data_IF_053377560739
#
_entry.id   IF_053377560739
#
_cell.length_a   1.000
_cell.length_b   1.000
_cell.length_c   1.000
_cell.angle_alpha   90.00
_cell.angle_beta   90.00
_cell.angle_gamma   90.00
#
_symmetry.space_group_name_H-M   'P 1'
#
loop_
_entity.id
_entity.type
_entity.pdbx_description
1 polymer ?
#
# COMPACT_ATOMS: atom_id res chain seq x y z
N UNK A 1 -54.33 2.17 47.63
CA UNK A 1 -53.15 2.81 46.85
C UNK A 1 -52.16 2.72 46.64
N UNK A 2 -51.63 1.54 45.93
CA UNK A 2 -50.71 1.32 45.13
C UNK A 2 -50.66 1.29 43.67
N UNK A 3 -51.68 1.31 42.53
CA UNK A 3 -51.94 1.33 41.84
C UNK A 3 -51.76 3.20 40.91
N UNK A 4 -52.71 4.03 42.17
CA UNK A 4 -52.37 5.25 41.78
C UNK A 4 -51.19 6.12 41.42
N UNK A 5 -50.25 5.82 42.33
CA UNK A 5 -48.90 6.09 42.39
C UNK A 5 -48.03 5.57 41.60
N UNK A 6 -48.51 4.69 40.84
CA UNK A 6 -47.54 3.53 39.69
C UNK A 6 -48.48 4.79 38.65
N UNK A 7 -49.33 4.99 38.18
CA UNK A 7 -50.01 5.79 37.45
C UNK A 7 -49.37 7.20 36.97
N UNK A 8 -49.15 8.05 37.88
CA UNK A 8 -48.32 9.10 38.56
C UNK A 8 -47.01 9.15 37.86
N UNK A 9 -46.45 8.32 38.80
CA UNK A 9 -44.77 7.68 38.22
C UNK A 9 -44.35 7.63 36.76
N UNK A 10 -45.52 6.59 36.24
CA UNK A 10 -45.06 6.57 34.96
C UNK A 10 -45.66 7.89 33.94
N UNK A 11 -46.96 8.99 34.34
CA UNK A 11 -47.52 9.94 33.50
C UNK A 11 -46.19 11.00 33.83
N UNK A 12 -44.96 10.96 34.75
CA UNK A 12 -44.31 12.20 35.29
C UNK A 12 -42.44 11.23 34.62
N UNK A 13 -42.64 9.97 33.76
CA UNK A 13 -41.73 9.88 33.01
C UNK A 13 -41.95 9.96 31.90
N UNK A 14 -43.09 10.22 31.34
CA UNK A 14 -43.40 10.24 29.97
C UNK A 14 -43.44 12.04 29.85
N UNK A 15 -43.56 12.76 30.30
CA UNK A 15 -43.30 14.26 30.47
C UNK A 15 -41.87 14.82 30.48
N UNK A 16 -40.75 14.07 30.50
CA UNK A 16 -39.56 14.27 30.69
C UNK A 16 -38.64 13.96 29.40
N UNK A 17 -39.40 13.27 28.22
CA UNK A 17 -39.07 12.40 27.50
C UNK A 17 -39.03 13.54 26.36
N UNK A 18 -38.78 14.90 26.61
CA UNK A 18 -38.95 15.81 25.22
C UNK A 18 -37.14 15.82 24.73
N UNK A 19 -36.85 15.07 24.05
CA UNK A 19 -35.70 15.59 23.29
C UNK A 19 -35.53 16.19 22.23
N UNK A 20 -35.44 17.88 22.16
CA UNK A 20 -35.60 18.74 21.40
C UNK A 20 -33.91 18.07 20.28
N UNK A 21 -34.72 17.92 18.73
CA UNK A 21 -33.48 17.74 17.92
C UNK A 21 -33.06 19.13 17.77
N UNK A 22 -31.62 18.70 18.02
CA UNK A 22 -31.19 19.88 17.80
C UNK A 22 -30.30 20.63 16.08
N UNK A 23 -31.29 21.12 15.21
CA UNK A 23 -30.88 21.02 14.17
C UNK A 23 -29.72 22.32 13.94
N UNK A 24 -28.70 22.02 13.24
CA UNK A 24 -27.92 23.33 13.20
C UNK A 24 -28.51 23.99 11.74
N UNK A 25 -29.32 25.43 12.75
CA UNK A 25 -29.98 26.38 11.45
C UNK A 25 -29.11 26.98 10.36
N UNK A 26 -27.80 27.02 10.66
CA UNK A 26 -26.55 27.78 9.78
C UNK A 26 -24.85 27.06 10.07
N UNK A 27 -24.52 26.96 9.21
CA UNK A 27 -22.93 26.51 9.22
C UNK A 27 -22.22 27.09 8.10
N UNK A 28 -21.75 28.10 8.80
CA UNK A 28 -20.95 28.92 8.27
C UNK A 28 -19.74 28.75 8.21
N UNK A 29 -18.95 28.26 7.41
CA UNK A 29 -17.41 27.27 6.84
C UNK A 29 -16.75 28.60 5.88
N UNK A 30 -15.74 28.95 6.35
CA UNK A 30 -14.76 29.95 5.84
C UNK A 30 -13.62 29.05 4.95
N UNK A 31 -13.47 29.00 4.09
CA UNK A 31 -12.74 28.35 3.47
C UNK A 31 -11.41 29.53 2.77
N UNK A 32 -10.53 29.04 3.78
CA UNK A 32 -9.17 29.71 3.40
C UNK A 32 -8.33 28.58 2.30
N UNK A 33 -8.24 29.42 0.90
CA UNK A 33 -7.30 28.41 0.19
C UNK A 33 -6.28 29.21 0.35
N UNK A 34 -5.11 28.53 0.00
CA UNK A 34 -3.85 28.79 0.34
C UNK A 34 -3.18 28.94 -1.05
N UNK A 35 -3.19 30.19 -1.83
CA UNK A 35 -2.93 30.42 -3.41
C UNK A 35 -1.49 30.50 -3.11
N UNK A 36 -0.81 30.41 -4.53
CA UNK A 36 0.38 31.11 -4.80
C UNK A 36 0.79 32.54 -4.42
N UNK A 37 -0.04 33.15 -4.13
CA UNK A 37 -0.17 34.52 -4.34
C UNK A 37 -0.18 35.44 -2.78
N UNK A 38 0.29 34.55 -1.77
CA UNK A 38 0.91 35.15 -0.61
C UNK A 38 2.20 34.91 -0.44
N UNK A 39 2.75 36.31 0.54
CA UNK A 39 3.96 36.57 0.68
C UNK A 39 4.41 35.88 1.90
N UNK A 40 5.25 34.52 1.29
CA UNK A 40 5.99 33.63 2.70
C UNK A 40 6.17 34.81 3.79
N UNK A 41 6.11 34.08 5.26
CA UNK A 41 6.11 35.14 6.21
C UNK A 41 7.41 34.54 6.48
N UNK A 42 8.37 35.36 6.49
CA UNK A 42 9.45 35.34 7.21
C UNK A 42 10.29 35.15 8.50
N UNK A 43 9.59 35.02 9.32
CA UNK A 43 9.57 34.42 11.14
C UNK A 43 9.67 32.99 10.55
N UNK A 44 8.56 32.69 10.22
CA UNK A 44 7.76 30.91 9.73
C UNK A 44 8.99 30.40 9.01
N UNK A 45 9.49 31.04 8.00
CA UNK A 45 10.50 30.55 6.59
C UNK A 45 11.98 30.36 7.36
N UNK A 46 12.49 31.24 8.70
CA UNK A 46 13.47 31.14 9.12
C UNK A 46 13.18 30.32 10.69
N UNK A 47 12.11 30.13 11.06
CA UNK A 47 11.79 28.69 11.77
C UNK A 47 12.28 27.51 11.31
N UNK A 48 11.63 26.90 10.00
CA UNK A 48 11.55 25.82 9.20
C UNK A 48 13.19 25.84 8.68
N UNK A 49 13.77 26.34 8.79
CA UNK A 49 15.23 26.68 7.84
C UNK A 49 15.93 25.74 8.25
N UNK A 50 16.51 25.47 9.51
CA UNK A 50 17.29 24.05 10.10
C UNK A 50 16.41 22.54 10.33
N UNK A 51 15.36 22.98 10.25
CA UNK A 51 14.32 21.37 10.26
C UNK A 51 14.86 20.54 8.39
N UNK A 52 14.40 22.03 7.64
CA UNK A 52 14.34 21.59 6.22
C UNK A 52 15.71 21.34 5.69
N UNK A 53 17.15 21.88 6.46
CA UNK A 53 18.16 21.09 6.05
C UNK A 53 18.47 20.17 6.50
N UNK A 54 18.35 19.98 7.53
CA UNK A 54 18.46 18.95 8.43
C UNK A 54 18.22 17.56 7.34
N UNK A 55 16.62 17.43 7.24
CA UNK A 55 15.79 17.03 6.36
C UNK A 55 16.58 16.58 5.14
N UNK A 56 16.87 17.68 4.82
CA UNK A 56 17.28 17.69 3.10
C UNK A 56 18.76 16.96 2.62
N UNK A 57 19.57 16.99 3.88
CA UNK A 57 20.56 16.49 4.27
C UNK A 57 20.80 14.60 4.20
N UNK A 58 19.69 14.19 4.42
CA UNK A 58 19.26 12.77 4.34
C UNK A 58 18.49 12.50 3.07
N UNK A 59 17.36 13.57 2.81
CA UNK A 59 16.54 12.88 1.53
C UNK A 59 17.62 13.19 0.17
N UNK A 60 18.30 14.37 0.12
CA UNK A 60 19.26 13.87 -0.96
C UNK A 60 20.62 13.19 -1.22
N UNK A 61 20.93 12.42 -0.25
CA UNK A 61 21.93 11.23 -0.20
C UNK A 61 21.02 10.14 -1.47
N UNK A 62 22.48 10.23 -2.63
CA UNK A 62 22.31 8.94 -3.46
C UNK A 62 22.47 7.22 -2.98
N UNK A 63 21.23 7.06 -2.76
CA UNK A 63 21.24 5.66 -2.42
C UNK A 63 21.85 4.42 -3.60
N UNK A 64 21.55 4.52 -5.00
CA UNK A 64 21.96 3.86 -6.06
C UNK A 64 21.92 4.74 -7.45
N UNK A 65 21.15 4.08 -8.86
CA UNK A 65 21.00 4.90 -10.28
C UNK A 65 20.29 3.87 -10.33
N UNK A 66 19.49 4.37 -11.57
CA UNK A 66 18.93 3.36 -12.56
C UNK A 66 19.11 4.00 -13.98
N UNK A 67 19.15 2.82 -14.80
CA UNK A 67 19.85 3.47 -16.15
C UNK A 67 18.65 3.59 -16.87
N UNK A 68 17.34 3.70 -16.93
CA UNK A 68 15.95 3.41 -17.66
C UNK A 68 15.22 4.02 -16.96
N UNK A 69 14.11 4.88 -17.14
CA UNK A 69 13.25 5.41 -16.89
C UNK A 69 12.08 4.00 -16.18
N UNK A 70 11.73 4.22 -14.72
CA UNK A 70 10.69 3.23 -14.24
C UNK A 70 9.59 3.82 -13.77
N UNK A 71 8.77 3.25 -15.12
CA UNK A 71 7.14 4.27 -15.25
C UNK A 71 6.32 3.05 -14.39
N UNK A 72 5.63 3.47 -13.50
CA UNK A 72 3.97 3.40 -12.63
C UNK A 72 2.86 2.57 -14.30
N UNK A 73 3.08 1.38 -14.45
CA UNK A 73 1.56 1.38 -15.03
C UNK A 73 0.62 0.11 -14.83
N UNK A 74 -0.38 -0.35 -15.57
CA UNK A 74 -0.92 -1.60 -15.62
C UNK A 74 -0.57 -1.94 -16.76
N UNK A 75 -1.78 -3.51 -17.02
CA UNK A 75 -1.31 -4.29 -15.47
C UNK A 75 0.05 -4.85 -14.75
N UNK A 76 0.96 -4.25 -15.99
CA UNK A 76 2.51 -4.56 -15.14
C UNK A 76 3.17 -2.98 -15.41
N UNK A 77 4.41 -3.01 -14.52
CA UNK A 77 4.89 -2.18 -14.55
C UNK A 77 6.60 -2.23 -13.83
N UNK A 78 7.80 -1.69 -14.72
CA UNK A 78 8.88 -1.87 -13.93
C UNK A 78 9.01 -1.35 -12.78
N UNK A 79 8.53 -0.64 -12.23
CA UNK A 79 8.23 0.67 -11.05
C UNK A 79 7.30 -0.88 -10.11
N UNK A 80 6.56 -1.02 -10.21
CA UNK A 80 5.77 -2.49 -9.66
C UNK A 80 6.86 -3.84 -9.54
N UNK A 81 7.27 -4.29 -10.60
CA UNK A 81 7.91 -5.25 -10.61
C UNK A 81 9.11 -5.08 -9.72
N UNK A 82 10.03 -3.62 -9.43
CA UNK A 82 10.90 -3.43 -8.40
C UNK A 82 10.19 -3.07 -7.25
N UNK A 83 9.37 -2.94 -7.08
CA UNK A 83 8.65 -3.04 -5.14
C UNK A 83 8.45 -3.99 -5.16
N UNK A 84 7.52 -5.05 -5.44
CA UNK A 84 7.67 -6.46 -5.67
C UNK A 84 8.49 -7.37 -5.17
N UNK A 85 9.63 -6.94 -6.35
CA UNK A 85 11.13 -8.45 -5.74
C UNK A 85 11.56 -7.69 -4.84
N UNK A 86 11.65 -6.48 -4.45
CA UNK A 86 12.45 -6.11 -3.26
C UNK A 86 11.62 -6.74 -2.23
N UNK A 87 10.22 -6.45 -1.95
CA UNK A 87 9.67 -7.03 -1.15
C UNK A 87 9.69 -8.95 -0.96
N UNK A 88 9.80 -9.21 -1.87
CA UNK A 88 9.97 -10.87 -1.92
C UNK A 88 11.27 -11.22 -1.49
N UNK A 89 12.59 -10.46 -1.93
CA UNK A 89 13.30 -10.24 -1.37
C UNK A 89 13.69 -10.56 0.15
N UNK A 90 13.25 -9.48 0.46
CA UNK A 90 13.33 -9.31 1.82
C UNK A 90 12.67 -9.98 3.03
N UNK A 91 11.20 -10.36 2.20
CA UNK A 91 10.69 -11.39 3.20
C UNK A 91 10.99 -12.72 2.99
N UNK A 92 12.06 -13.56 1.81
CA UNK A 92 13.06 -14.30 2.30
C UNK A 92 14.23 -14.25 3.02
N UNK A 93 14.58 -12.85 3.18
CA UNK A 93 15.59 -12.94 5.01
C UNK A 93 14.61 -13.67 5.67
N UNK A 94 13.70 -13.20 6.08
CA UNK A 94 12.84 -13.83 7.22
C UNK A 94 11.84 -14.82 6.92
N UNK A 95 11.67 -15.32 5.93
CA UNK A 95 11.11 -16.74 5.94
C UNK A 95 11.47 -17.25 4.41
N UNK A 96 12.28 -18.32 4.58
CA UNK A 96 13.13 -18.77 3.33
C UNK A 96 11.94 -19.37 2.49
N UNK A 97 10.88 -19.44 2.52
CA UNK A 97 9.71 -20.54 1.97
C UNK A 97 8.55 -19.39 1.31
N UNK A 98 8.64 -18.26 1.68
CA UNK A 98 7.94 -16.87 0.79
C UNK A 98 8.46 -17.49 -0.30
N UNK A 99 6.95 -17.91 -1.25
CA UNK A 99 6.97 -18.36 -2.29
C UNK A 99 6.57 -17.01 -3.39
N UNK A 100 5.76 -15.68 -3.36
CA UNK A 100 5.75 -14.93 -3.64
C UNK A 100 5.49 -13.00 -3.47
N UNK A 101 5.65 -12.14 -3.74
CA UNK A 101 4.87 -11.31 -3.04
C UNK A 101 3.90 -10.09 -4.19
N UNK A 102 2.88 -9.53 -3.11
CA UNK A 102 1.74 -8.74 -3.95
C UNK A 102 2.25 -7.01 -3.21
N UNK A 103 2.02 -6.25 -4.18
CA UNK A 103 1.75 -4.90 -3.61
C UNK A 103 0.65 -4.49 -4.32
N UNK A 104 -0.09 -3.52 -3.71
CA UNK A 104 -1.56 -2.93 -3.97
C UNK A 104 -0.80 -1.56 -5.37
N UNK A 105 -1.49 -1.51 -6.40
CA UNK A 105 -1.18 0.03 -6.96
C UNK A 105 -1.02 0.86 -6.94
N UNK A 106 -1.81 1.43 -5.48
CA UNK A 106 -2.43 2.56 -4.81
C UNK A 106 -1.40 2.65 -3.81
N UNK A 107 -0.49 1.80 -3.42
CA UNK A 107 0.67 2.10 -3.16
C UNK A 107 1.82 2.57 -3.59
N UNK A 108 2.31 2.64 -4.27
CA UNK A 108 3.13 3.71 -5.49
C UNK A 108 2.60 4.70 -5.72
N UNK A 109 3.30 5.61 -5.40
CA UNK A 109 2.71 7.27 -5.16
C UNK A 109 3.35 8.56 -6.14
N UNK A 110 4.38 7.97 -6.73
CA UNK A 110 5.00 8.84 -7.92
C UNK A 110 4.69 7.96 -9.62
N UNK A 111 4.22 8.90 -10.42
CA UNK A 111 4.26 8.04 -11.96
C UNK A 111 5.44 7.45 -12.17
N UNK A 112 6.52 7.63 -11.98
CA UNK A 112 8.29 6.99 -12.82
C UNK A 112 8.92 7.74 -11.48
N UNK A 113 10.40 6.93 -11.58
CA UNK A 113 11.50 7.34 -11.53
C UNK A 113 12.11 7.49 -12.64
N UNK A 114 12.70 9.08 -12.67
CA UNK A 114 13.83 8.94 -13.97
C UNK A 114 14.97 8.57 -14.05
N UNK A 115 15.56 7.84 -15.23
CA UNK A 115 16.92 7.69 -15.85
C UNK A 115 17.66 8.52 -14.49
N UNK A 116 19.00 7.63 -14.27
CA UNK A 116 20.30 8.48 -13.37
C UNK A 116 19.99 7.88 -11.50
N UNK A 117 20.70 8.97 -10.70
CA UNK A 117 20.87 8.80 -9.58
C UNK A 117 19.10 8.67 -9.07
N UNK A 118 19.35 7.95 -7.85
CA UNK A 118 18.18 7.23 -6.74
C UNK A 118 18.31 7.85 -5.86
N UNK A 119 17.36 8.94 -5.21
CA UNK A 119 18.25 9.77 -3.86
C UNK A 119 16.99 9.00 -2.32
N UNK A 120 17.44 8.96 -1.84
CA UNK A 120 16.26 8.22 -0.32
C UNK A 120 15.05 9.15 -0.69
N UNK A 121 14.82 10.06 -0.67
CA UNK A 121 13.64 11.47 -0.74
C UNK A 121 13.09 10.62 -1.91
N UNK A 122 13.50 10.42 -3.25
CA UNK A 122 12.89 9.37 -4.62
C UNK A 122 12.04 8.02 -3.88
N UNK A 123 12.56 7.36 -3.15
CA UNK A 123 11.74 6.34 -2.08
C UNK A 123 10.56 7.11 -1.53
N UNK A 124 10.89 7.77 -0.45
CA UNK A 124 10.30 8.69 -0.12
C UNK A 124 8.66 8.82 -1.14
N UNK A 125 8.81 9.36 -1.97
CA UNK A 125 8.19 10.31 -2.62
C UNK A 125 7.19 8.97 -3.28
N UNK A 126 7.84 7.69 -3.62
CA UNK A 126 7.17 6.47 -3.95
C UNK A 126 6.27 5.69 -3.31
N UNK A 127 6.86 5.77 -1.51
CA UNK A 127 6.61 4.78 -0.63
C UNK A 127 6.33 5.54 0.75
N UNK A 128 5.45 6.67 0.67
CA UNK A 128 5.52 7.49 1.81
C UNK A 128 4.86 7.10 2.89
N UNK A 129 4.34 5.48 2.90
CA UNK A 129 3.53 5.12 4.39
C UNK A 129 4.53 4.21 5.01
N UNK A 130 3.87 4.40 6.35
CA UNK A 130 5.02 3.51 6.97
C UNK A 130 3.88 1.95 7.16
N UNK A 131 3.76 1.18 6.07
CA UNK A 131 3.81 -0.19 5.62
C UNK A 131 4.27 -0.77 6.04
N UNK A 132 4.23 -1.74 6.91
CA UNK A 132 5.52 -2.48 7.06
C UNK A 132 4.99 -3.91 6.42
N UNK A 133 6.09 -4.80 5.76
CA UNK A 133 6.48 -5.95 5.07
C UNK A 133 5.62 -7.14 6.22
N UNK A 134 4.69 -7.91 5.77
CA UNK A 134 4.25 -8.72 6.34
C UNK A 134 3.72 -9.93 5.20
N UNK A 135 3.97 -11.54 6.17
CA UNK A 135 4.10 -12.42 5.26
C UNK A 135 3.00 -13.14 5.64
N UNK A 136 1.80 -13.30 5.20
CA UNK A 136 0.24 -13.93 4.80
C UNK A 136 0.94 -15.56 4.64
N UNK A 137 0.37 -16.60 5.41
CA UNK A 137 -0.27 -18.29 5.00
C UNK A 137 -2.02 -18.25 4.49
N UNK A 138 -1.68 -18.54 2.60
CA UNK A 138 -2.76 -18.26 2.24
C UNK A 138 -3.44 -19.66 1.37
N UNK A 139 -4.56 -20.37 1.87
CA UNK A 139 -4.98 -21.13 1.20
C UNK A 139 -5.26 -21.10 -0.77
N UNK A 140 -4.68 -22.10 -1.28
CA UNK A 140 -4.89 -21.56 -3.32
C UNK A 140 -6.08 -20.83 -3.57
N UNK A 141 -7.36 -21.94 -2.84
CA UNK A 141 -8.02 -21.02 -3.44
C UNK A 141 -8.44 -19.24 -2.55
N UNK A 142 -8.18 -19.35 -1.39
CA UNK A 142 -7.79 -18.08 -1.19
C UNK A 142 -6.88 -16.97 -2.47
N UNK A 143 -5.75 -17.52 -2.68
CA UNK A 143 -4.92 -17.07 -3.76
C UNK A 143 -5.46 -16.31 -4.88
N UNK A 144 -6.19 -17.21 -5.64
CA UNK A 144 -6.78 -17.48 -6.71
C UNK A 144 -8.05 -16.22 -6.76
N UNK A 145 -8.51 -16.38 -5.98
CA UNK A 145 -10.11 -14.95 -5.16
C UNK A 145 -8.99 -13.86 -5.35
N UNK A 146 -7.77 -13.90 -4.94
CA UNK A 146 -7.06 -12.61 -4.64
C UNK A 146 -6.07 -12.47 -6.27
N UNK A 147 -5.84 -13.37 -7.17
CA UNK A 147 -5.91 -12.89 -8.04
C UNK A 147 -6.99 -12.37 -9.16
N UNK A 148 -8.28 -13.09 -9.24
CA UNK A 148 -9.14 -12.61 -9.67
C UNK A 148 -9.43 -10.78 -8.65
N UNK A 149 -9.21 -10.35 -7.97
CA UNK A 149 -9.38 -9.31 -7.47
C UNK A 149 -8.59 -8.37 -8.16
N UNK A 150 -7.20 -8.03 -7.92
CA UNK A 150 -5.92 -7.18 -8.58
C UNK A 150 -6.47 -7.39 -9.88
N UNK A 151 -6.95 -8.67 -10.90
CA UNK A 151 -7.24 -8.63 -12.48
C UNK A 151 -8.46 -7.92 -12.37
N UNK A 152 -9.53 -7.44 -11.42
CA UNK A 152 -10.65 -6.62 -11.48
C UNK A 152 -10.14 -5.53 -11.41
N UNK A 153 -9.01 -5.39 -10.98
CA UNK A 153 -8.33 -4.06 -10.61
C UNK A 153 -7.41 -3.43 -11.45
N UNK A 154 -7.56 -4.24 -12.79
CA UNK A 154 -6.56 -4.11 -14.23
C UNK A 154 -4.54 -4.52 -13.70
N UNK A 155 -4.65 -5.26 -12.70
CA UNK A 155 -3.73 -5.89 -12.12
C UNK A 155 -2.49 -5.11 -11.09
N UNK A 156 -1.86 -5.47 -10.37
CA UNK A 156 -1.58 -5.14 -9.23
C UNK A 156 0.52 -5.43 -9.44
N UNK A 157 1.44 -4.59 -8.82
CA UNK A 157 2.46 -5.34 -8.71
C UNK A 157 2.49 -6.84 -8.12
N UNK A 158 3.34 -7.73 -8.92
CA UNK A 158 3.65 -9.27 -8.23
C UNK A 158 4.34 -9.47 -8.55
N UNK A 159 5.40 -10.71 -7.77
CA UNK A 159 6.75 -10.89 -8.16
C UNK A 159 6.79 -12.67 -7.21
N UNK A 160 6.81 -13.80 -8.48
CA UNK A 160 6.83 -14.95 -8.38
C UNK A 160 4.79 -15.36 -8.86
N UNK A 161 4.40 -14.14 -8.78
CA UNK A 161 2.65 -14.62 -9.30
C UNK A 161 2.59 -14.74 -10.95
N UNK A 162 2.16 -14.99 -11.43
CA UNK A 162 2.08 -14.53 -13.15
C UNK A 162 0.65 -15.04 -13.25
N UNK A 163 0.16 -14.08 -14.29
CA UNK A 163 -1.79 -14.60 -15.22
C UNK A 163 -1.96 -13.66 -15.89
N UNK A 164 -2.54 -13.96 -16.84
CA UNK A 164 -3.41 -13.25 -17.90
C UNK A 164 -5.33 -12.46 -17.72
N UNK A 165 -5.41 -11.58 -17.48
CA UNK A 165 -6.99 -10.72 -17.60
C UNK A 165 -7.68 -10.96 -18.75
N UNK A 166 -8.44 -11.69 -18.48
CA UNK A 166 -9.84 -11.82 -19.75
C UNK A 166 -10.71 -10.81 -18.78
N UNK A 167 -11.29 -10.43 -19.66
CA UNK A 167 -13.15 -9.63 -18.93
C UNK A 167 -12.71 -9.42 -17.67
N UNK A 168 -11.79 -8.88 -17.38
CA UNK A 168 -11.86 -8.43 -15.61
C UNK A 168 -11.22 -9.62 -14.58
N UNK A 169 -11.05 -10.78 -15.46
CA UNK A 169 -10.98 -12.06 -14.33
C UNK A 169 -9.63 -12.84 -14.58
N UNK A 170 -8.68 -13.61 -13.42
CA UNK A 170 -7.23 -13.49 -14.31
C UNK A 170 -7.90 -15.29 -14.36
N UNK A 171 -6.89 -15.43 -15.37
CA UNK A 171 -6.84 -16.79 -16.27
C UNK A 171 -5.54 -16.95 -15.91
N UNK A 172 -4.85 -18.45 -16.60
CA UNK A 172 -3.82 -19.36 -16.49
C UNK A 172 -3.11 -18.51 -15.26
N UNK A 173 -3.82 -18.58 -13.98
CA UNK A 173 -2.91 -18.00 -12.88
C UNK A 173 -1.94 -19.48 -12.22
N UNK A 174 -0.24 -19.08 -12.10
CA UNK A 174 0.62 -19.93 -11.78
C UNK A 174 1.43 -18.90 -10.58
N UNK A 175 2.36 -19.58 -10.08
CA UNK A 175 2.73 -19.68 -8.68
C UNK A 175 4.41 -20.15 -9.17
N UNK A 176 5.32 -19.54 -9.26
CA UNK A 176 6.60 -20.07 -9.79
C UNK A 176 6.95 -21.16 -10.78
N UNK A 177 5.94 -20.73 -11.62
CA UNK A 177 5.81 -20.97 -13.58
C UNK A 177 4.94 -22.50 -12.79
N UNK A 178 4.23 -22.95 -12.06
CA UNK A 178 3.47 -24.05 -12.16
C UNK A 178 1.60 -23.42 -11.66
N UNK A 179 0.39 -23.92 -11.95
CA UNK A 179 -0.35 -24.07 -11.47
C UNK A 179 -0.67 -23.81 -10.18
N UNK A 180 -1.75 -23.05 -9.40
CA UNK A 180 -2.64 -22.86 -8.43
C UNK A 180 -2.93 -24.37 -7.83
N UNK A 181 -1.84 -25.31 -7.25
CA UNK A 181 -2.92 -26.25 -6.25
C UNK A 181 -4.14 -25.54 -5.46
N UNK A 182 -5.33 -25.64 -5.32
CA UNK A 182 -6.08 -24.79 -5.04
C UNK A 182 -6.60 -25.68 -3.00
N UNK A 183 -5.45 -26.72 -3.55
CA UNK A 183 -5.85 -27.18 -1.67
C UNK A 183 -4.36 -27.13 -0.94
N UNK A 184 -3.66 -26.86 -1.52
CA UNK A 184 -2.02 -26.29 -0.80
C UNK A 184 -1.99 -24.64 0.02
N UNK A 185 -0.85 -24.89 0.85
CA UNK A 185 -0.59 -23.51 1.57
C UNK A 185 0.04 -22.76 0.59
N UNK A 186 0.19 -21.51 0.25
CA UNK A 186 1.21 -20.97 0.06
C UNK A 186 1.54 -19.44 1.55
N UNK A 187 2.48 -18.97 0.86
CA UNK A 187 3.52 -18.43 1.43
C UNK A 187 3.45 -17.12 0.90
N UNK A 188 2.78 -15.91 1.22
CA UNK A 188 2.82 -14.39 0.45
C UNK A 188 3.08 -13.39 0.81
N UNK A 189 4.42 -13.25 0.66
CA UNK A 189 4.90 -11.41 1.39
C UNK A 189 4.00 -10.39 0.55
N UNK A 190 3.42 -9.05 1.84
CA UNK A 190 2.31 -8.25 1.41
C UNK A 190 2.42 -6.93 1.88
N UNK A 191 1.48 -6.71 2.00
CA UNK A 191 1.67 -4.96 3.41
C UNK A 191 0.19 -5.04 4.22
N UNK A 192 1.26 -4.83 5.61
CA UNK A 192 0.21 -4.39 6.82
C UNK A 192 -1.52 -4.29 6.51
N UNK A 193 -1.57 -2.98 5.51
CA UNK A 193 -2.69 -2.45 4.96
C UNK A 193 -3.22 -3.56 4.25
N UNK A 194 -2.90 -4.21 3.37
CA UNK A 194 -3.65 -5.01 2.49
C UNK A 194 -4.21 -6.30 3.53
N UNK A 195 -3.17 -6.76 4.72
CA UNK A 195 -3.55 -7.66 5.45
C UNK A 195 -4.54 -7.48 6.31
N UNK A 196 -4.50 -6.37 6.60
CA UNK A 196 -5.77 -6.04 7.67
C UNK A 196 -6.96 -5.57 6.89
N UNK A 197 -6.91 -5.92 5.52
CA UNK A 197 -8.21 -5.69 4.76
C UNK A 197 -8.40 -4.46 3.88
N UNK A 198 -7.42 -3.43 3.86
CA UNK A 198 -7.20 -2.66 2.97
C UNK A 198 -7.94 -2.83 1.16
N UNK A 199 -7.71 -1.77 0.10
CA UNK A 199 -8.20 -2.16 -1.15
C UNK A 199 -9.27 -3.46 -1.21
N UNK A 200 -9.93 -3.42 -0.02
CA UNK A 200 -11.01 -4.76 -0.36
C UNK A 200 -10.72 -5.69 -0.02
N UNK A 201 -9.47 -6.06 0.32
CA UNK A 201 -8.62 -7.68 0.72
C UNK A 201 -9.41 -8.27 2.11
N UNK A 202 -10.55 -7.53 2.37
CA UNK A 202 -11.28 -8.46 3.78
C UNK A 202 -11.03 -10.09 3.68
N UNK A 203 -10.56 -11.01 2.60
CA UNK A 203 -10.61 -12.20 2.60
C UNK A 203 -9.33 -12.32 3.27
N UNK A 204 -8.39 -11.66 3.38
CA UNK A 204 -7.11 -12.02 3.78
C UNK A 204 -7.35 -11.76 5.61
N UNK A 205 -8.02 -11.22 6.30
CA UNK A 205 -8.20 -10.76 7.49
C UNK A 205 -8.15 -11.93 8.29
N UNK A 206 -8.76 -12.89 8.06
CA UNK A 206 -8.89 -13.92 8.67
C UNK A 206 -7.88 -15.19 8.58
N UNK A 207 -7.21 -14.41 7.88
CA UNK A 207 -5.47 -15.63 7.68
C UNK A 207 -4.41 -15.16 8.16
N UNK A 208 -3.83 -16.47 9.07
CA UNK A 208 -1.98 -16.20 9.17
C UNK A 208 -1.63 -15.06 9.15
N UNK A 209 -1.08 -13.73 9.38
CA UNK A 209 -0.25 -12.52 8.93
C UNK A 209 0.45 -12.73 10.14
N UNK A 210 1.86 -12.32 9.82
CA UNK A 210 3.17 -12.12 10.76
C UNK A 210 3.69 -11.35 9.65
N UNK A 211 3.73 -10.23 10.57
CA UNK A 211 4.58 -9.09 10.53
C UNK A 211 6.28 -9.17 10.47
N UNK A 212 7.21 -8.43 9.31
CA UNK A 212 8.42 -8.89 9.74
C UNK A 212 9.07 -7.83 10.16
N UNK A 213 8.59 -6.44 10.96
CA UNK A 213 8.92 -5.31 12.02
C UNK A 213 9.54 -4.72 10.98
N UNK A 214 9.66 -4.62 9.00
CA UNK A 214 10.33 -3.73 7.98
C UNK A 214 8.80 -2.86 7.27
N UNK A 215 9.56 -2.10 7.29
CA UNK A 215 8.97 -0.71 6.48
C UNK A 215 9.03 -1.27 5.36
N UNK A 216 8.59 -1.12 4.43
CA UNK A 216 8.72 -1.49 3.03
C UNK A 216 9.09 -0.73 2.75
N UNK A 217 8.88 0.68 2.76
CA UNK A 217 9.77 1.77 2.15
C UNK A 217 11.03 1.53 2.16
N UNK A 218 12.08 1.07 3.93
CA UNK A 218 13.17 0.79 4.38
C UNK A 218 13.84 -0.69 3.22
N UNK A 219 12.91 -1.32 2.87
CA UNK A 219 13.10 -2.16 1.97
C UNK A 219 13.56 -2.14 1.11
N UNK A 220 12.94 -0.74 0.17
CA UNK A 220 13.36 -0.49 -1.07
C UNK A 220 13.95 0.13 -1.03
N UNK A 221 14.46 1.09 -0.30
CA UNK A 221 16.25 1.69 -0.09
C UNK A 221 17.11 1.10 0.17
N UNK A 222 17.29 -0.18 1.26
CA UNK A 222 18.34 -0.89 1.68
C UNK A 222 18.76 -2.37 0.46
N UNK A 223 17.56 -2.32 -0.74
CA UNK A 223 17.38 -2.70 -1.89
C UNK A 223 18.38 -2.27 -3.01
N UNK A 224 18.04 -1.20 -3.36
CA UNK A 224 19.09 0.07 -4.09
C UNK A 224 20.63 0.20 -3.60
N UNK A 225 20.39 -0.13 -2.25
CA UNK A 225 22.17 0.61 -2.05
C UNK A 225 23.05 -1.44 -2.26
N UNK A 226 22.03 -1.93 -2.09
CA UNK A 226 22.81 -3.37 -2.13
C UNK A 226 22.99 -3.75 -3.28
N UNK A 227 22.28 -3.01 -4.35
CA UNK A 227 22.61 -3.20 -6.31
C UNK A 227 23.75 -2.09 -5.82
N UNK A 228 23.49 -0.31 -5.56
CA UNK A 228 24.16 0.09 -5.32
C UNK A 228 26.25 -0.54 -4.81
N UNK A 229 26.16 -1.10 -4.12
CA UNK A 229 27.23 -1.87 -3.25
C UNK A 229 27.83 -3.07 -3.91
N UNK A 230 26.92 -3.52 -5.37
CA UNK A 230 27.16 -4.51 -6.06
C UNK A 230 27.55 -3.90 -7.46
N UNK A 231 27.58 -2.67 -7.53
CA UNK A 231 28.15 -2.04 -8.90
C UNK A 231 26.86 -1.86 -10.21
N UNK A 232 25.50 -2.36 -9.38
CA UNK A 232 24.69 -2.93 -10.42
C UNK A 232 23.47 -1.43 -10.45
N UNK A 233 22.95 -1.18 -11.47
CA UNK A 233 21.74 -0.52 -11.56
C UNK A 233 20.97 -0.99 -11.10
N UNK A 234 19.56 -0.61 -10.48
CA UNK A 234 18.13 -1.05 -10.93
C UNK A 234 17.90 -0.94 -11.90
N UNK A 235 17.79 -1.85 -12.58
CA UNK A 235 16.94 -2.63 -13.50
C UNK A 235 15.92 -4.00 -14.03
N UNK A 236 15.01 -3.20 -13.16
CA UNK A 236 13.68 -4.61 -13.61
C UNK A 236 13.15 -4.75 -14.80
N UNK A 237 13.22 -5.75 -15.07
CA UNK A 237 12.55 -6.05 -16.19
C UNK A 237 10.82 -5.97 -16.46
N UNK A 238 9.84 -5.86 -17.48
CA UNK A 238 8.84 -6.64 -18.16
C UNK A 238 8.71 -8.00 -18.08
N UNK A 239 7.94 -8.56 -17.46
CA UNK A 239 8.39 -10.23 -17.56
C UNK A 239 6.92 -10.79 -18.30
N UNK A 240 6.26 -9.82 -18.30
CA UNK A 240 4.67 -10.58 -18.56
C UNK A 240 4.11 -11.60 -17.41
N UNK A 241 4.49 -11.00 -15.97
CA UNK A 241 3.83 -11.50 -14.78
C UNK A 241 2.27 -11.36 -14.61
N UNK A 242 1.36 -9.64 -15.25
CA UNK A 242 0.62 -9.85 -15.82
C UNK A 242 0.19 -8.70 -17.07
N UNK A 243 -1.04 -9.66 -17.95
CA UNK A 243 -1.12 -9.33 -19.03
C UNK A 243 -2.28 -9.53 -19.57
N UNK A 244 -2.84 -8.59 -20.12
CA UNK A 244 -4.07 -8.76 -20.96
C UNK A 244 -4.35 -10.04 -21.71
N UNK A 245 -5.18 -10.64 -21.72
CA UNK A 245 -5.07 -11.83 -22.81
C UNK A 245 -5.48 -11.65 -24.27
N UNK A 246 -5.25 -12.12 -25.07
CA UNK A 246 -5.04 -11.69 -26.70
C UNK A 246 -6.53 -12.24 -26.96
#
# INVERSE_FOLDING_TARGET
MRLGVIYISLALALATACHQPRYILEQSSKHYAVGKDGTADSSFTSFLLPYKQRMDSTMQLVIGYTDTVLTKAQPESALGNFVADAMLQAARQVNTQTDAAVCNQGGLRIPYIEAGNITTGKIYELMPFDNALTIVEINGKVLIQWCHHMAAAKGWPVSGISYAIKEGKAINIQINGKPIDENATYIIATNDYLATGGDKCSFLIPLKATPCNLFIRDVLIDYVKALQKANKPLHPYIEKRVRYAE
#
